data_IF_983492246420
#
_entry.id   IF_983492246420
#
_cell.length_a   1.000
_cell.length_b   1.000
_cell.length_c   1.000
_cell.angle_alpha   90.00
_cell.angle_beta   90.00
_cell.angle_gamma   90.00
#
_symmetry.space_group_name_H-M   'P 1'
#
loop_
_entity.id
_entity.type
_entity.pdbx_description
1 polymer ?
#
# COMPACT_ATOMS: atom_id res chain seq x y z
N UNK A 1 13.64 14.48 16.39
CA UNK A 1 12.26 14.48 16.35
C UNK A 1 11.50 13.51 15.88
N UNK A 2 12.27 13.18 14.60
CA UNK A 2 11.82 11.47 14.28
C UNK A 2 12.56 10.47 14.98
N UNK A 3 13.31 10.40 16.37
CA UNK A 3 13.53 9.55 16.65
C UNK A 3 12.20 9.12 17.85
N UNK A 4 11.75 10.53 18.15
CA UNK A 4 10.95 10.38 19.28
C UNK A 4 9.39 9.96 18.70
N UNK A 5 9.05 10.57 18.06
CA UNK A 5 8.10 9.49 16.93
C UNK A 5 8.00 7.92 17.01
N UNK A 6 9.27 7.62 16.32
CA UNK A 6 9.59 6.27 16.19
C UNK A 6 9.31 5.45 17.38
N UNK A 7 9.83 6.23 19.14
CA UNK A 7 9.84 5.63 20.16
C UNK A 7 8.02 5.66 20.70
N UNK A 8 6.89 5.95 19.96
CA UNK A 8 6.11 6.39 20.64
C UNK A 8 4.79 5.60 19.69
N UNK A 9 5.03 5.20 18.23
CA UNK A 9 4.75 4.59 17.38
C UNK A 9 3.37 4.36 17.12
N UNK A 10 3.49 3.21 18.15
CA UNK A 10 2.38 2.62 18.86
C UNK A 10 1.22 3.20 19.51
N UNK A 11 1.50 4.10 20.50
CA UNK A 11 0.63 4.51 21.09
C UNK A 11 -0.46 6.02 20.30
N UNK A 12 0.90 6.69 19.15
CA UNK A 12 0.26 7.66 18.52
C UNK A 12 -0.63 6.49 17.35
N UNK A 13 -0.32 5.35 16.56
CA UNK A 13 -1.47 4.66 16.01
C UNK A 13 -2.42 4.28 16.44
N UNK A 14 -2.45 4.10 17.69
CA UNK A 14 -3.74 3.71 18.34
C UNK A 14 -4.26 4.89 18.23
N UNK A 15 -4.28 6.07 18.70
CA UNK A 15 -4.94 6.79 19.28
C UNK A 15 -5.70 7.33 17.66
N UNK A 16 -4.47 7.46 16.64
CA UNK A 16 -5.11 7.30 15.22
C UNK A 16 -5.81 6.54 14.61
N UNK A 17 -6.31 5.75 15.13
CA UNK A 17 -7.24 4.50 14.53
C UNK A 17 -8.52 4.47 15.62
N UNK A 18 -8.12 5.01 16.63
CA UNK A 18 -9.12 5.73 18.08
C UNK A 18 -10.19 6.93 17.49
N UNK A 19 -9.54 7.88 16.78
CA UNK A 19 -9.81 8.92 15.74
C UNK A 19 -10.68 8.80 14.54
N UNK A 20 -10.15 7.33 14.04
CA UNK A 20 -10.70 6.66 12.94
C UNK A 20 -11.94 6.02 12.67
N UNK A 21 -11.71 5.47 14.17
CA UNK A 21 -12.91 4.40 14.32
C UNK A 21 -14.24 5.57 14.98
N UNK A 22 -14.44 6.71 15.88
CA UNK A 22 -15.30 7.33 16.01
C UNK A 22 -15.30 8.50 14.94
N UNK A 23 -14.95 9.01 14.06
CA UNK A 23 -15.42 9.64 13.03
C UNK A 23 -16.09 8.87 12.05
N UNK A 24 -15.83 7.70 11.47
CA UNK A 24 -16.62 6.99 10.59
C UNK A 24 -17.54 6.23 12.02
N UNK A 25 -17.98 6.13 13.23
CA UNK A 25 -19.26 5.89 13.78
C UNK A 25 -19.79 7.16 13.74
N UNK A 26 -19.54 8.32 13.65
CA UNK A 26 -20.37 9.38 13.91
C UNK A 26 -21.11 9.73 12.36
N UNK A 27 -20.11 9.55 11.55
CA UNK A 27 -20.55 9.47 10.05
C UNK A 27 -21.77 8.67 9.76
N UNK A 28 -21.44 7.07 10.08
CA UNK A 28 -22.51 6.41 9.78
C UNK A 28 -24.08 7.27 11.31
N UNK A 29 -23.51 7.67 12.17
CA UNK A 29 -25.18 7.87 13.11
C UNK A 29 -25.49 9.14 12.14
N UNK A 30 -24.68 9.99 11.33
CA UNK A 30 -25.14 11.09 10.93
C UNK A 30 -26.06 10.96 9.55
N UNK A 31 -25.92 10.25 9.05
CA UNK A 31 -25.98 9.62 7.58
C UNK A 31 -27.07 8.03 7.81
N UNK A 32 -27.59 7.87 9.19
CA UNK A 32 -28.13 6.44 9.57
C UNK A 32 -29.47 6.32 8.19
N UNK A 33 -30.15 7.80 8.15
CA UNK A 33 -31.42 7.57 6.47
C UNK A 33 -30.95 7.20 5.87
N UNK A 34 -29.96 7.41 5.11
CA UNK A 34 -29.23 6.60 3.49
C UNK A 34 -28.53 5.38 3.91
N UNK A 35 -28.44 5.22 4.96
CA UNK A 35 -27.50 3.83 5.27
C UNK A 35 -28.40 2.69 5.34
N UNK A 36 -29.72 3.15 5.90
CA UNK A 36 -31.03 2.50 6.50
C UNK A 36 -31.85 1.83 5.12
N UNK A 37 -31.91 3.20 3.55
CA UNK A 37 -32.24 3.00 2.95
C UNK A 37 -31.77 2.56 1.19
N UNK A 38 -32.64 2.08 0.45
CA UNK A 38 -31.89 1.56 -0.79
C UNK A 38 -31.07 2.62 -1.17
N UNK A 39 -30.39 2.33 -2.17
CA UNK A 39 -29.19 2.86 -2.96
C UNK A 39 -29.89 4.23 -3.26
N UNK A 40 -29.59 5.46 -2.76
CA UNK A 40 -29.22 6.38 -3.60
C UNK A 40 -28.38 6.71 -4.71
N UNK A 41 -29.04 7.24 -6.21
CA UNK A 41 -28.14 7.74 -7.23
C UNK A 41 -27.46 8.88 -6.76
N UNK A 42 -26.08 8.96 -7.10
CA UNK A 42 -25.49 10.30 -7.29
C UNK A 42 -25.93 11.09 -8.57
N UNK A 43 -26.54 11.95 -8.28
CA UNK A 43 -27.12 13.04 -9.74
C UNK A 43 -25.90 13.70 -10.57
N UNK A 44 -24.82 13.33 -11.02
CA UNK A 44 -23.68 13.67 -11.39
C UNK A 44 -24.37 15.01 -12.37
N UNK A 45 -25.17 15.04 -12.57
CA UNK A 45 -25.23 16.39 -13.15
C UNK A 45 -26.13 17.66 -12.41
N UNK A 46 -25.37 17.69 -11.37
CA UNK A 46 -25.76 18.71 -10.57
C UNK A 46 -24.11 19.23 -9.78
N UNK A 47 -23.44 18.03 -10.04
CA UNK A 47 -22.25 18.43 -9.45
C UNK A 47 -21.81 20.11 -9.53
N UNK A 48 -21.50 20.45 -9.45
CA UNK A 48 -21.28 22.71 -9.73
C UNK A 48 -20.41 23.00 -9.23
N UNK A 49 -20.02 22.78 -8.04
CA UNK A 49 -19.00 23.10 -7.15
C UNK A 49 -18.06 21.59 -6.10
N UNK A 50 -16.91 22.03 -5.57
CA UNK A 50 -15.99 21.50 -5.13
C UNK A 50 -17.04 20.73 -3.67
N UNK A 51 -17.87 20.99 -3.48
CA UNK A 51 -19.05 20.51 -2.18
C UNK A 51 -19.48 19.82 -2.75
N UNK A 52 -20.03 20.04 -3.19
CA UNK A 52 -21.13 19.22 -4.37
C UNK A 52 -20.40 17.38 -4.72
N UNK A 53 -19.16 17.46 -4.72
CA UNK A 53 -18.18 16.78 -5.12
C UNK A 53 -18.08 16.05 -3.57
N UNK A 54 -17.46 16.96 -2.70
CA UNK A 54 -17.14 16.22 -0.91
C UNK A 54 -18.71 15.60 -0.77
N UNK A 55 -19.61 16.05 -0.95
CA UNK A 55 -20.91 15.52 -0.88
C UNK A 55 -21.33 14.24 -1.64
N UNK A 56 -21.00 14.25 -2.93
CA UNK A 56 -21.32 12.78 -3.72
C UNK A 56 -20.02 11.76 -3.49
N UNK A 57 -19.11 12.16 -3.00
CA UNK A 57 -18.17 11.04 -2.13
C UNK A 57 -18.87 10.88 -0.73
N UNK A 58 -19.55 11.35 -0.48
CA UNK A 58 -20.00 11.04 1.49
C UNK A 58 -21.33 10.43 0.90
N UNK A 59 -22.45 10.12 -0.05
CA UNK A 59 -23.54 9.59 -0.45
C UNK A 59 -22.72 8.31 -1.06
N UNK A 60 -21.78 8.20 -1.51
CA UNK A 60 -21.08 6.53 -2.19
C UNK A 60 -20.48 6.27 -1.02
N UNK A 61 -20.13 6.72 -0.05
CA UNK A 61 -19.29 6.02 1.00
C UNK A 61 -21.02 5.85 2.18
N UNK A 62 -21.91 6.32 2.07
CA UNK A 62 -23.12 5.88 2.57
C UNK A 62 -23.90 4.96 1.82
N UNK A 63 -23.59 4.78 0.82
CA UNK A 63 -24.43 3.17 0.01
C UNK A 63 -23.55 2.21 -0.07
N UNK A 64 -21.59 2.37 -0.08
CA UNK A 64 -21.26 1.13 0.92
C UNK A 64 -21.13 0.58 1.63
N UNK A 65 -21.42 1.75 3.13
CA UNK A 65 -21.94 1.26 4.60
C UNK A 65 -23.30 0.74 4.11
N UNK A 66 -23.96 0.98 3.85
CA UNK A 66 -26.00 0.65 3.73
C UNK A 66 -25.81 -1.19 3.44
N UNK A 67 -24.89 -1.34 2.53
CA UNK A 67 -24.88 -2.97 1.94
C UNK A 67 -23.81 -3.90 3.34
N UNK A 68 -23.38 -3.12 4.08
CA UNK A 68 -22.80 -3.53 5.41
C UNK A 68 -23.65 -3.91 6.58
N UNK A 69 -24.26 -2.68 6.82
CA UNK A 69 -24.48 -2.45 8.07
C UNK A 69 -26.33 -2.25 8.13
N UNK A 70 -27.06 -2.07 7.16
CA UNK A 70 -28.62 -1.47 6.57
C UNK A 70 -29.74 -1.48 7.22
N UNK A 71 -29.37 -3.32 8.35
CA UNK A 71 -30.36 -3.32 8.86
C UNK A 71 -29.95 -2.40 10.39
N UNK A 72 -29.03 -1.88 10.78
CA UNK A 72 -29.36 -1.89 12.20
C UNK A 72 -27.86 -0.06 12.55
N UNK A 73 -28.31 0.81 11.35
CA UNK A 73 -27.18 1.77 11.35
C UNK A 73 -27.00 2.54 12.80
N UNK A 74 -27.81 2.63 13.63
CA UNK A 74 -27.74 3.30 14.66
C UNK A 74 -26.62 2.40 16.05
N UNK A 75 -27.13 1.16 15.78
CA UNK A 75 -26.36 0.13 17.16
C UNK A 75 -24.90 0.04 16.43
N UNK A 76 -24.51 -0.20 14.89
CA UNK A 76 -23.24 -0.38 14.66
C UNK A 76 -22.15 1.24 14.78
N UNK A 77 -23.07 2.10 14.56
CA UNK A 77 -22.60 3.66 14.70
C UNK A 77 -22.02 3.82 15.96
N UNK A 78 -23.06 3.63 17.09
CA UNK A 78 -22.14 3.57 18.72
C UNK A 78 -21.13 2.02 18.86
N UNK A 79 -21.60 1.66 18.28
CA UNK A 79 -20.22 -0.19 18.64
C UNK A 79 -18.97 0.54 18.07
N UNK A 80 -19.10 0.68 17.20
CA UNK A 80 -18.02 1.73 16.35
C UNK A 80 -17.07 2.95 17.03
N UNK A 81 -18.27 3.84 17.70
CA UNK A 81 -17.53 4.49 18.70
C UNK A 81 -17.11 4.02 19.88
N UNK A 82 -18.03 3.26 20.55
CA UNK A 82 -17.39 2.88 21.66
C UNK A 82 -16.31 1.99 21.40
N UNK A 83 -16.19 1.11 20.01
CA UNK A 83 -14.68 0.67 19.90
C UNK A 83 -13.31 1.84 19.57
N UNK A 84 -13.90 2.78 18.78
CA UNK A 84 -13.14 3.63 19.15
C UNK A 84 -12.09 5.01 20.04
N UNK A 85 -12.90 4.59 21.34
CA UNK A 85 -12.97 5.14 22.60
C UNK A 85 -11.85 4.21 23.38
N UNK A 86 -12.10 2.88 23.07
CA UNK A 86 -11.32 1.67 23.62
C UNK A 86 -9.94 1.59 22.84
N UNK A 87 -9.91 1.92 21.95
CA UNK A 87 -8.56 2.44 21.08
C UNK A 87 -7.57 3.31 22.21
N UNK A 88 -8.38 4.68 22.19
CA UNK A 88 -7.76 5.37 23.47
C UNK A 88 -7.20 5.01 24.31
N UNK A 89 -7.98 3.92 24.83
CA UNK A 89 -7.89 3.05 26.53
C UNK A 89 -6.57 2.50 25.80
N UNK A 90 -6.50 1.45 24.68
CA UNK A 90 -5.61 0.80 23.93
C UNK A 90 -4.40 1.57 23.90
N UNK A 91 -4.38 2.37 23.57
CA UNK A 91 -3.27 3.49 23.82
C UNK A 91 -2.54 3.99 24.98
N UNK A 92 -3.07 4.05 25.86
CA UNK A 92 -3.49 4.70 27.36
C UNK A 92 -2.55 3.23 28.35
N UNK A 93 -3.14 1.73 27.77
CA UNK A 93 -2.40 1.13 28.56
C UNK A 93 -0.96 0.60 27.80
N UNK A 94 -0.76 0.66 26.08
CA UNK A 94 0.65 0.90 25.65
C UNK A 94 1.59 1.78 26.42
N UNK A 95 1.11 2.90 26.75
CA UNK A 95 2.12 3.90 27.25
C UNK A 95 2.18 3.78 28.76
N UNK A 96 1.80 3.05 29.51
CA UNK A 96 1.65 2.69 30.64
C UNK A 96 2.33 1.70 31.76
N UNK A 97 1.92 0.60 30.77
CA UNK A 97 2.21 -0.99 31.76
C UNK A 97 2.23 -1.81 30.20
N UNK A 98 3.62 -2.96 30.27
CA UNK A 98 3.57 -3.65 29.59
C UNK A 98 2.89 -4.85 29.51
N UNK A 99 2.24 -5.37 30.58
CA UNK A 99 1.85 -6.62 31.33
C UNK A 99 0.78 -7.15 30.10
N UNK A 100 0.26 -5.81 29.15
CA UNK A 100 -1.02 -6.33 28.37
C UNK A 100 0.06 -6.53 26.92
N UNK A 101 1.21 -6.35 26.74
CA UNK A 101 1.92 -6.34 25.17
C UNK A 101 1.26 -7.81 24.47
N UNK A 102 1.68 -8.73 24.92
CA UNK A 102 1.03 -9.96 24.67
C UNK A 102 -0.05 -10.27 23.69
N UNK A 103 -1.35 -10.19 24.82
CA UNK A 103 -2.41 -10.19 24.06
C UNK A 103 -2.72 -8.73 23.15
N UNK A 104 -2.34 -7.91 23.44
CA UNK A 104 -2.43 -6.27 22.73
C UNK A 104 -1.78 -7.20 21.10
N UNK A 105 -0.25 -7.61 21.20
CA UNK A 105 -0.43 -8.05 20.01
C UNK A 105 -0.70 -8.90 19.34
N UNK A 106 -1.94 -9.53 19.48
CA UNK A 106 -2.50 -10.85 18.83
C UNK A 106 -3.67 -9.85 18.37
N UNK A 107 -4.09 -8.72 19.80
CA UNK A 107 -5.43 -7.65 19.30
C UNK A 107 -5.11 -6.94 18.07
N UNK A 108 -4.26 -6.54 17.96
CA UNK A 108 -3.68 -5.60 16.38
C UNK A 108 -3.39 -6.16 15.21
N UNK A 109 -2.80 -7.33 15.23
CA UNK A 109 -2.93 -8.33 14.25
C UNK A 109 -4.12 -9.11 13.80
N UNK A 110 -5.29 -9.39 14.54
CA UNK A 110 -6.15 -9.85 14.52
C UNK A 110 -6.98 -8.59 14.04
N UNK A 111 -6.99 -7.47 14.44
CA UNK A 111 -7.43 -5.78 14.03
C UNK A 111 -7.49 -5.61 12.52
N UNK A 112 -5.89 -5.80 12.11
CA UNK A 112 -5.39 -5.75 10.96
C UNK A 112 -5.88 -6.53 10.21
N UNK A 113 -6.23 -7.98 10.28
CA UNK A 113 -6.55 -8.87 9.38
C UNK A 113 -8.06 -8.71 9.19
N UNK A 114 -9.05 -8.31 10.38
CA UNK A 114 -10.14 -8.05 10.39
C UNK A 114 -10.72 -7.26 9.54
N UNK A 115 -9.89 -5.60 9.60
CA UNK A 115 -10.14 -4.49 8.73
C UNK A 115 -9.75 -4.87 6.97
N UNK A 116 -8.40 -5.93 6.61
CA UNK A 116 -8.39 -6.29 5.43
C UNK A 116 -9.78 -6.99 4.89
N UNK A 117 -10.27 -8.27 5.41
CA UNK A 117 -11.29 -8.86 4.93
C UNK A 117 -12.23 -7.88 4.90
N UNK A 118 -12.93 -7.29 5.74
CA UNK A 118 -13.85 -5.99 5.58
C UNK A 118 -14.19 -5.65 4.31
N UNK A 119 -12.63 -4.32 3.99
CA UNK A 119 -12.34 -3.92 3.12
C UNK A 119 -12.24 -4.82 1.84
N UNK A 120 -11.74 -6.22 2.08
CA UNK A 120 -11.92 -6.72 0.26
C UNK A 120 -13.52 -7.31 0.40
N UNK A 121 -13.75 -7.44 1.09
CA UNK A 121 -15.96 -7.70 0.73
C UNK A 121 -16.57 -6.59 0.04
N UNK A 122 -15.70 -5.27 0.76
CA UNK A 122 -16.46 -4.15 0.35
C UNK A 122 -15.96 -3.99 -1.24
N UNK A 123 -14.54 -3.92 -1.57
CA UNK A 123 -13.99 -4.49 -2.39
C UNK A 123 -14.80 -5.16 -3.68
N UNK A 124 -15.33 -6.49 -2.85
CA UNK A 124 -15.86 -7.23 -4.20
C UNK A 124 -17.15 -6.84 -4.91
N UNK A 125 -17.90 -5.95 -4.26
CA UNK A 125 -18.63 -5.21 -4.93
C UNK A 125 -18.67 -4.33 -6.29
N UNK A 126 -17.40 -3.45 -6.16
CA UNK A 126 -16.76 -2.36 -7.29
C UNK A 126 -15.44 -3.32 -7.73
N UNK A 127 -14.93 -4.42 -7.97
CA UNK A 127 -14.26 -4.51 -8.58
C UNK A 127 -14.21 -5.97 -8.85
N UNK A 128 -15.18 -6.80 -8.15
CA UNK A 128 -15.96 -8.22 -8.53
C UNK A 128 -14.81 -9.52 -7.84
N UNK A 129 -14.80 -10.16 -7.90
CA UNK A 129 -13.96 -11.40 -7.58
C UNK A 129 -12.37 -11.34 -7.40
N UNK A 130 -12.13 -10.10 -8.28
CA UNK A 130 -10.52 -10.67 -8.50
C UNK A 130 -9.75 -8.99 -7.26
N UNK A 131 -11.04 -8.93 -6.65
CA UNK A 131 -10.66 -7.93 -5.10
C UNK A 131 -10.27 -9.01 -4.25
N UNK A 132 -10.22 -10.33 -4.29
CA UNK A 132 -9.67 -11.61 -3.46
C UNK A 132 -8.18 -11.36 -3.67
N UNK A 133 -7.86 -11.20 -4.70
CA UNK A 133 -6.13 -10.98 -4.94
C UNK A 133 -5.60 -10.11 -3.53
N UNK A 134 -6.19 -9.05 -3.71
CA UNK A 134 -6.00 -8.09 -2.39
C UNK A 134 -5.75 -8.69 -0.81
N UNK A 135 -6.50 -10.04 -0.79
CA UNK A 135 -6.59 -9.95 0.40
C UNK A 135 -5.16 -11.39 0.34
N UNK A 136 -5.18 -12.28 -0.46
CA UNK A 136 -4.26 -12.87 -0.61
C UNK A 136 -2.83 -12.76 -0.72
N UNK A 137 -2.48 -10.74 -1.56
CA UNK A 137 -1.23 -9.78 -1.26
C UNK A 137 -1.32 -10.07 0.37
N UNK A 138 -2.09 -9.45 1.05
CA UNK A 138 -1.93 -8.86 2.24
C UNK A 138 -1.64 -10.23 3.34
N UNK A 139 -1.94 -11.43 3.31
CA UNK A 139 -2.08 -12.58 3.61
C UNK A 139 0.01 -12.52 3.84
N UNK A 140 0.21 -12.69 2.19
CA UNK A 140 1.70 -12.85 2.52
C UNK A 140 2.48 -11.40 2.93
N UNK A 141 2.36 -10.30 2.71
CA UNK A 141 2.69 -9.77 3.80
C UNK A 141 2.06 -9.36 5.04
N UNK A 142 1.36 -10.24 5.60
CA UNK A 142 1.22 -10.34 6.74
C UNK A 142 2.35 -11.01 7.93
N UNK A 143 2.44 -12.56 6.49
CA UNK A 143 3.68 -13.35 7.03
C UNK A 143 4.90 -12.81 6.93
N UNK A 144 5.13 -12.00 5.70
CA UNK A 144 6.52 -11.23 6.19
C UNK A 144 6.56 -10.62 7.00
N UNK A 145 5.55 -9.71 7.45
CA UNK A 145 6.06 -8.79 8.69
C UNK A 145 6.03 -9.63 9.85
N UNK A 146 5.54 -10.42 10.14
CA UNK A 146 5.40 -11.32 11.31
C UNK A 146 6.63 -12.49 11.64
N UNK A 147 6.87 -12.72 10.56
CA UNK A 147 8.06 -14.19 10.35
C UNK A 147 9.13 -13.38 10.13
N UNK A 148 9.67 -11.87 9.68
CA UNK A 148 10.51 -11.26 9.58
C UNK A 148 12.42 -11.96 10.14
N UNK A 149 11.73 -12.13 11.64
CA UNK A 149 13.16 -12.61 12.22
C UNK A 149 13.50 -13.82 11.86
N UNK A 150 12.82 -14.94 10.98
CA UNK A 150 13.00 -16.27 10.43
C UNK A 150 13.68 -15.84 8.89
N UNK A 151 12.90 -15.05 8.64
CA UNK A 151 13.56 -14.84 7.31
C UNK A 151 15.12 -14.42 7.34
N UNK A 152 15.80 -14.96 5.88
CA UNK A 152 17.14 -14.59 5.66
C UNK A 152 17.25 -13.28 5.53
N UNK A 153 18.12 -12.29 6.69
CA UNK A 153 18.10 -11.15 6.44
C UNK A 153 19.05 -10.42 5.17
N UNK A 154 20.04 -11.68 4.52
CA UNK A 154 21.03 -10.53 3.12
C UNK A 154 19.85 -10.71 2.12
N UNK A 155 18.22 -11.28 2.21
CA UNK A 155 17.21 -11.43 0.82
C UNK A 155 15.87 -10.39 1.30
N UNK A 156 15.91 -9.61 2.31
CA UNK A 156 15.04 -8.31 2.61
C UNK A 156 14.13 -7.80 1.49
N UNK A 157 15.10 -7.87 0.36
CA UNK A 157 14.78 -7.19 -1.01
C UNK A 157 13.88 -7.32 -1.51
N UNK A 158 14.15 -8.95 -2.02
CA UNK A 158 13.67 -10.04 -2.39
C UNK A 158 12.11 -10.23 -1.93
N UNK A 159 12.11 -10.25 -0.38
CA UNK A 159 10.90 -10.52 0.40
C UNK A 159 10.05 -9.13 -0.01
N UNK A 160 10.29 -8.02 -0.09
CA UNK A 160 9.79 -6.62 -0.53
C UNK A 160 9.39 -6.77 -2.23
N UNK A 161 10.19 -7.66 -2.45
CA UNK A 161 10.30 -7.46 -4.04
C UNK A 161 8.40 -8.70 -4.66
N UNK A 162 8.56 -9.73 -3.64
CA UNK A 162 7.44 -10.23 -3.29
C UNK A 162 6.00 -10.15 -2.87
N UNK A 163 6.39 -8.90 -2.12
CA UNK A 163 5.37 -8.50 -1.47
C UNK A 163 4.54 -7.65 -2.68
N UNK A 164 5.19 -6.98 -3.49
CA UNK A 164 5.49 -5.83 -4.41
C UNK A 164 4.61 -6.81 -5.66
N UNK A 165 5.01 -7.70 -6.21
CA UNK A 165 3.94 -8.81 -7.16
C UNK A 165 2.89 -8.93 -6.88
N UNK A 166 2.96 -9.21 -5.78
CA UNK A 166 1.61 -9.87 -5.47
C UNK A 166 0.86 -8.59 -5.26
N UNK A 167 0.77 -7.06 -5.01
CA UNK A 167 -0.05 -6.23 -4.92
C UNK A 167 -0.38 -5.93 -6.65
N UNK A 168 0.86 -5.90 -7.15
CA UNK A 168 0.77 -5.14 -8.69
C UNK A 168 -0.02 -6.67 -9.61
N UNK A 169 -0.16 -7.55 -9.10
CA UNK A 169 -0.39 -8.83 -9.88
C UNK A 169 -2.35 -8.13 -9.52
N UNK A 170 -2.81 -8.08 -8.42
CA UNK A 170 -3.53 -7.45 -7.75
C UNK A 170 -4.69 -6.29 -8.24
N UNK A 171 -3.55 -5.65 -8.16
CA UNK A 171 -3.87 -4.28 -9.04
C UNK A 171 -4.40 -4.26 -10.49
N UNK A 172 -3.73 -5.04 -11.13
CA UNK A 172 -3.70 -5.14 -12.75
C UNK A 172 -4.86 -5.45 -13.16
N UNK A 173 -5.38 -6.51 -12.02
CA UNK A 173 -6.37 -7.30 -12.40
C UNK A 173 -7.90 -6.70 -12.31
N UNK A 174 -7.83 -5.88 -10.75
CA UNK A 174 -8.44 -4.80 -10.50
C UNK A 174 -9.09 -3.77 -11.20
N UNK A 175 -7.48 -3.51 -11.88
CA UNK A 175 -7.97 -1.70 -12.59
C UNK A 175 -8.54 -2.85 -13.59
N UNK A 176 -7.76 -3.69 -14.51
CA UNK A 176 -8.68 -3.98 -15.53
C UNK A 176 -10.03 -4.31 -15.42
N UNK A 177 -10.25 -4.90 -14.54
CA UNK A 177 -12.23 -5.11 -13.60
C UNK A 177 -12.89 -3.70 -14.14
N UNK A 178 -12.45 -2.82 -13.80
CA UNK A 178 -12.99 -1.43 -13.24
C UNK A 178 -13.42 -1.45 -14.40
N UNK A 179 -11.96 -0.90 -15.25
CA UNK A 179 -12.46 -0.48 -16.57
C UNK A 179 -13.30 -0.94 -17.58
N UNK A 180 -13.32 -2.02 -17.56
CA UNK A 180 -14.56 -2.97 -18.22
C UNK A 180 -15.74 -2.72 -17.89
N UNK A 181 -16.02 -2.25 -16.24
CA UNK A 181 -17.16 -2.22 -16.06
C UNK A 181 -17.57 -0.43 -16.22
N UNK A 182 -16.68 0.35 -16.08
CA UNK A 182 -17.33 1.72 -16.25
C UNK A 182 -17.75 1.98 -17.60
N UNK A 183 -18.94 2.88 -17.78
CA UNK A 183 -19.96 3.08 -18.72
C UNK A 183 -21.51 1.64 -18.86
N UNK A 184 -21.00 0.86 -18.58
CA UNK A 184 -22.29 -0.53 -17.96
C UNK A 184 -23.03 -0.24 -17.01
N UNK A 185 -21.88 0.48 -15.83
CA UNK A 185 -22.58 -0.09 -14.08
C UNK A 185 -22.31 0.79 -13.06
N UNK A 186 -21.31 1.27 -13.28
CA UNK A 186 -20.68 2.22 -12.23
C UNK A 186 -19.73 3.46 -12.76
N UNK A 187 -20.03 4.75 -12.09
CA UNK A 187 -20.04 6.07 -12.17
C UNK A 187 -18.34 6.31 -12.20
N UNK A 188 -17.77 6.85 -13.04
CA UNK A 188 -16.26 7.42 -12.10
C UNK A 188 -15.85 8.24 -11.03
N UNK A 189 -17.29 8.62 -10.38
CA UNK A 189 -17.19 9.41 -9.37
C UNK A 189 -17.13 8.07 -8.42
N UNK A 190 -17.79 7.22 -8.37
CA UNK A 190 -17.89 6.07 -7.78
C UNK A 190 -16.76 5.52 -7.36
N UNK A 191 -16.14 4.99 -8.49
CA UNK A 191 -14.63 4.98 -8.13
C UNK A 191 -13.42 5.42 -7.58
N UNK A 192 -13.19 6.78 -7.98
CA UNK A 192 -13.02 7.86 -6.70
C UNK A 192 -12.72 7.44 -5.87
N UNK A 193 -14.27 7.80 -5.46
CA UNK A 193 -14.62 7.99 -3.64
C UNK A 193 -14.85 6.62 -3.13
N UNK A 194 -15.21 5.50 -3.55
CA UNK A 194 -14.95 3.63 -3.60
C UNK A 194 -13.14 4.12 -3.39
N UNK A 195 -12.37 4.24 -4.06
CA UNK A 195 -10.52 3.79 -4.12
C UNK A 195 -10.57 4.92 -2.66
N UNK A 196 -10.86 6.04 -2.24
CA UNK A 196 -10.15 6.79 -1.61
C UNK A 196 -10.62 6.22 -0.30
N UNK A 197 -11.78 5.79 -0.10
CA UNK A 197 -12.63 5.36 1.21
C UNK A 197 -11.89 4.10 1.41
N UNK A 198 -11.31 2.80 0.38
CA UNK A 198 -10.50 1.77 0.48
C UNK A 198 -9.41 1.92 0.93
N UNK A 199 -8.87 2.94 0.28
CA UNK A 199 -7.44 3.42 1.08
C UNK A 199 -7.11 3.82 2.21
N UNK A 200 -8.40 4.73 2.92
CA UNK A 200 -8.01 4.80 4.10
C UNK A 200 -8.44 3.72 5.34
N UNK A 201 -9.08 2.74 4.78
CA UNK A 201 -9.54 1.73 5.73
C UNK A 201 -7.90 1.08 5.55
N UNK A 202 -7.34 0.98 4.54
CA UNK A 202 -6.54 -0.05 4.05
C UNK A 202 -5.09 0.12 4.53
N UNK A 203 -4.61 1.35 4.85
CA UNK A 203 -3.54 2.79 5.36
C UNK A 203 -4.16 2.07 7.17
N UNK A 204 -4.96 2.13 7.78
CA UNK A 204 -5.81 1.80 8.97
C UNK A 204 -5.75 0.28 9.42
N UNK A 205 -5.48 -0.96 8.69
CA UNK A 205 -4.96 -2.06 8.57
C UNK A 205 -3.52 -2.14 8.72
N UNK A 206 -2.70 -1.39 7.65
CA UNK A 206 -1.15 -1.63 7.96
C UNK A 206 -0.62 -0.48 8.87
N UNK A 207 -1.37 0.17 9.51
CA UNK A 207 -1.17 0.76 10.67
C UNK A 207 -0.99 0.10 12.11
N UNK A 208 -2.58 -0.94 11.98
CA UNK A 208 -2.75 -1.76 12.97
C UNK A 208 -1.68 -2.78 12.95
N UNK A 209 -1.16 -3.62 11.93
CA UNK A 209 -0.45 -4.45 11.95
C UNK A 209 1.27 -3.89 12.27
N UNK A 210 1.30 -2.87 11.60
CA UNK A 210 2.73 -2.34 12.48
C UNK A 210 2.80 -1.73 13.87
N UNK A 211 1.39 -2.07 14.12
CA UNK A 211 1.73 -1.90 16.30
C UNK A 211 1.75 -3.14 16.59
N UNK A 212 0.93 -4.14 15.53
CA UNK A 212 1.18 -5.68 16.40
C UNK A 212 2.53 -6.57 16.17
N UNK A 213 3.21 -6.11 15.15
CA UNK A 213 4.83 -6.77 15.12
C UNK A 213 5.62 -6.09 15.72
N UNK A 214 5.57 -4.74 16.02
CA UNK A 214 6.28 -3.97 16.89
C UNK A 214 6.14 -4.14 18.43
N UNK A 215 4.81 -4.77 18.48
CA UNK A 215 4.67 -5.46 19.89
C UNK A 215 5.28 -7.01 20.37
N UNK A 216 5.39 -7.54 18.86
CA UNK A 216 5.54 -8.79 18.78
C UNK A 216 6.94 -9.14 18.85
N UNK A 217 7.87 -8.03 18.17
CA UNK A 217 8.98 -7.27 18.36
C UNK A 217 9.72 -7.33 20.08
N UNK A 218 9.34 -6.42 20.64
CA UNK A 218 9.22 -5.65 21.37
C UNK A 218 9.48 -7.15 22.78
N UNK A 219 8.16 -8.08 22.96
CA UNK A 219 8.19 -9.10 23.27
C UNK A 219 9.24 -10.14 22.99
N UNK A 220 9.71 -10.19 22.32
CA UNK A 220 11.00 -11.66 21.52
C UNK A 220 10.10 -12.72 21.53
N UNK A 221 8.74 -12.79 21.17
CA UNK A 221 8.00 -13.96 21.01
C UNK A 221 8.27 -14.90 19.70
N UNK A 222 8.87 -14.49 18.85
CA UNK A 222 9.68 -15.09 17.44
C UNK A 222 10.92 -14.92 17.56
N UNK A 223 11.45 -14.66 18.91
CA UNK A 223 13.16 -14.22 18.39
C UNK A 223 13.85 -15.84 18.44
N UNK A 224 14.45 -16.14 17.10
CA UNK A 224 15.29 -17.68 17.41
C UNK A 224 15.97 -17.21 18.30
N UNK A 225 16.33 -18.56 18.92
CA UNK A 225 17.30 -18.60 19.90
C UNK A 225 18.69 -18.59 19.44
N UNK A 226 19.39 -18.00 19.97
CA UNK A 226 21.24 -17.39 19.75
C UNK A 226 21.65 -18.60 19.95
N UNK A 227 22.61 -19.16 19.03
CA UNK A 227 23.65 -19.86 18.86
C UNK A 227 24.82 -19.84 19.75
N UNK A 228 24.60 -20.66 20.87
CA UNK A 228 25.54 -20.60 22.11
C UNK A 228 25.32 -20.15 23.31
N UNK A 229 23.80 -19.44 23.41
CA UNK A 229 23.32 -19.31 24.69
C UNK A 229 22.38 -20.31 25.64
N UNK A 230 22.79 -21.16 26.25
CA UNK A 230 22.01 -21.90 27.02
C UNK A 230 20.37 -21.19 27.40
N UNK A 231 19.81 -21.83 26.94
CA UNK A 231 18.19 -21.55 27.08
C UNK A 231 18.56 -21.00 28.96
N UNK A 232 18.26 -19.64 29.33
CA UNK A 232 17.59 -19.63 31.03
C UNK A 232 16.37 -20.59 30.83
N UNK A 233 16.46 -21.73 31.78
CA UNK A 233 15.52 -22.31 31.77
C UNK A 233 14.95 -22.14 32.74
N UNK A 234 13.47 -21.33 32.42
CA UNK A 234 12.50 -21.09 32.73
C UNK A 234 11.70 -22.75 33.01
N UNK A 235 11.44 -23.11 34.54
CA UNK A 235 10.67 -24.00 34.49
C UNK A 235 9.51 -24.01 34.42
N UNK A 236 8.86 -23.20 33.75
CA UNK A 236 7.24 -22.99 33.15
C UNK A 236 7.26 -23.29 31.54
N UNK A 237 8.64 -24.06 30.52
CA UNK A 237 8.54 -23.70 29.36
C UNK A 237 8.94 -25.41 29.06
N UNK A 238 9.19 -26.01 30.27
CA UNK A 238 9.46 -27.96 29.88
C UNK A 238 8.55 -28.67 28.96
N UNK A 239 7.21 -27.91 28.77
CA UNK A 239 5.87 -28.15 28.47
C UNK A 239 5.84 -27.41 26.65
N UNK A 240 6.38 -27.18 26.29
CA UNK A 240 6.43 -26.35 25.10
C UNK A 240 7.78 -26.61 24.04
N UNK A 241 8.58 -27.51 24.95
CA UNK A 241 9.74 -28.18 23.98
C UNK A 241 9.22 -28.85 23.12
N UNK A 242 7.82 -29.48 23.04
CA UNK A 242 7.47 -30.68 21.78
C UNK A 242 6.89 -29.91 20.29
N UNK A 243 7.27 -28.20 20.05
CA UNK A 243 7.11 -27.71 18.44
C UNK A 243 8.50 -27.83 17.85
N UNK A 244 9.32 -28.69 18.02
CA UNK A 244 10.29 -29.10 16.86
C UNK A 244 10.05 -29.41 15.47
N UNK A 245 10.03 -28.62 14.45
CA UNK A 245 10.12 -28.52 13.42
C UNK A 245 8.73 -27.39 12.84
N UNK A 246 8.44 -26.39 13.07
CA UNK A 246 8.06 -24.94 12.52
C UNK A 246 9.18 -24.39 11.57
N UNK A 247 9.81 -24.74 10.23
CA UNK A 247 10.59 -23.80 9.84
C UNK A 247 10.22 -23.13 8.48
N UNK A 248 9.73 -22.08 9.10
CA UNK A 248 8.77 -20.94 8.35
C UNK A 248 9.64 -20.56 6.71
N UNK A 249 11.02 -21.21 6.94
CA UNK A 249 11.90 -20.87 5.59
C UNK A 249 11.23 -22.08 4.42
N UNK A 250 10.77 -23.28 5.10
CA UNK A 250 10.41 -24.36 4.19
C UNK A 250 9.01 -24.24 3.56
N UNK A 251 8.33 -23.04 4.10
CA UNK A 251 6.79 -22.77 3.65
C UNK A 251 6.42 -21.42 3.02
N UNK A 252 7.69 -20.53 3.52
CA UNK A 252 7.71 -19.36 2.43
C UNK A 252 9.26 -19.49 1.81
N UNK A 253 9.74 -20.64 1.66
CA UNK A 253 10.90 -20.80 0.89
C UNK A 253 10.39 -20.44 -0.59
N UNK A 254 9.43 -20.34 -1.27
CA UNK A 254 9.17 -19.63 -2.16
C UNK A 254 10.40 -18.70 -2.83
N UNK A 255 10.90 -17.54 -1.67
CA UNK A 255 12.28 -16.88 -1.92
C UNK A 255 13.21 -17.49 -2.96
N UNK A 256 13.46 -19.09 -2.66
CA UNK A 256 14.37 -19.39 -3.07
C UNK A 256 14.41 -19.94 -4.70
N UNK A 257 13.15 -20.56 -4.59
CA UNK A 257 12.58 -20.47 -6.07
C UNK A 257 12.71 -19.31 -7.14
N UNK A 258 11.96 -17.64 -6.52
CA UNK A 258 12.07 -16.73 -7.02
C UNK A 258 13.75 -16.33 -7.49
N UNK A 259 14.23 -17.10 -6.54
CA UNK A 259 16.20 -16.59 -6.67
C UNK A 259 16.40 -17.11 -7.41
N UNK A 260 16.06 -18.09 -7.61
CA UNK A 260 16.81 -19.26 -9.11
C UNK A 260 16.25 -18.58 -10.41
N UNK A 261 14.80 -17.88 -10.20
CA UNK A 261 13.90 -17.56 -11.71
C UNK A 261 14.99 -15.79 -11.93
N UNK A 262 15.16 -15.24 -10.70
CA UNK A 262 15.64 -13.86 -10.86
C UNK A 262 16.90 -13.88 -11.54
N UNK A 263 18.01 -14.61 -10.87
CA UNK A 263 19.07 -15.53 -11.33
C UNK A 263 19.36 -16.22 -12.53
N UNK A 264 18.43 -16.84 -13.23
CA UNK A 264 18.03 -17.48 -14.70
C UNK A 264 18.03 -15.86 -14.86
N UNK A 265 17.38 -15.12 -15.32
CA UNK A 265 16.55 -13.99 -15.86
C UNK A 265 17.76 -12.84 -16.01
N UNK A 266 18.85 -13.13 -14.63
CA UNK A 266 19.81 -11.86 -14.88
C UNK A 266 20.84 -12.82 -15.79
N UNK A 267 21.33 -13.90 -15.46
CA UNK A 267 22.27 -14.22 -16.20
C UNK A 267 21.75 -14.85 -18.03
N UNK A 268 20.28 -14.44 -18.54
CA UNK A 268 20.18 -14.39 -19.70
C UNK A 268 20.33 -13.31 -19.76
N UNK A 269 20.25 -11.92 -18.94
CA UNK A 269 20.00 -10.32 -19.56
C UNK A 269 21.66 -9.99 -19.41
N UNK A 270 22.07 -10.90 -18.48
CA UNK A 270 23.93 -10.35 -18.79
C UNK A 270 24.10 -11.29 -20.30
N UNK A 271 23.72 -12.22 -20.44
CA UNK A 271 24.11 -12.84 -21.59
C UNK A 271 24.21 -12.19 -22.92
N UNK A 272 22.28 -11.71 -23.14
CA UNK A 272 21.55 -10.56 -23.95
C UNK A 272 22.54 -10.15 -23.78
N UNK A 273 22.98 -9.04 -22.93
CA UNK A 273 23.73 -7.60 -23.58
C UNK A 273 25.43 -7.83 -23.22
N UNK A 274 25.54 -9.10 -23.60
CA UNK A 274 27.06 -9.51 -24.04
C UNK A 274 28.66 -8.52 -23.60
N UNK A 275 28.15 -7.26 -22.48
CA UNK A 275 29.19 -6.17 -22.30
C UNK A 275 28.91 -6.38 -20.54
N UNK A 276 30.03 -6.18 -19.90
CA UNK A 276 30.04 -5.28 -18.68
C UNK A 276 29.49 -4.07 -18.85
N UNK A 277 28.61 -3.05 -18.32
CA UNK A 277 28.65 -2.07 -18.30
C UNK A 277 29.94 -1.01 -18.18
N UNK A 278 29.70 -0.10 -19.03
CA UNK A 278 31.48 0.37 -19.23
C UNK A 278 31.81 1.40 -17.32
N UNK A 279 33.07 1.50 -16.84
CA UNK A 279 33.23 1.46 -15.44
C UNK A 279 32.78 3.43 -15.44
N UNK A 280 32.67 3.72 -17.00
CA UNK A 280 32.60 5.14 -16.68
C UNK A 280 30.63 5.97 -16.77
N UNK A 281 29.85 4.61 -17.02
CA UNK A 281 28.72 4.54 -17.19
C UNK A 281 28.44 4.42 -15.52
N UNK A 282 28.21 5.11 -15.02
CA UNK A 282 27.67 5.34 -13.60
C UNK A 282 25.91 5.20 -13.63
N UNK A 283 25.39 3.58 -13.78
CA UNK A 283 24.03 3.61 -13.47
C UNK A 283 23.14 4.16 -12.52
N UNK A 284 23.48 5.19 -11.67
CA UNK A 284 23.24 6.30 -10.55
C UNK A 284 22.75 7.67 -11.57
N UNK A 285 23.25 7.91 -12.66
CA UNK A 285 23.40 9.17 -13.21
C UNK A 285 22.01 8.78 -14.45
N UNK A 286 22.08 8.10 -14.73
CA UNK A 286 20.61 6.89 -15.86
C UNK A 286 19.55 7.27 -15.28
N UNK A 287 19.38 6.60 -13.72
CA UNK A 287 18.48 6.65 -12.36
C UNK A 287 17.90 8.29 -12.22
N UNK A 288 18.97 9.50 -12.34
CA UNK A 288 18.52 10.60 -12.44
C UNK A 288 17.75 11.34 -13.34
N UNK A 289 18.75 10.70 -14.56
CA UNK A 289 18.38 11.36 -16.02
C UNK A 289 17.28 11.07 -16.55
N UNK A 290 16.77 9.58 -16.64
CA UNK A 290 15.56 8.97 -17.09
C UNK A 290 14.28 9.53 -16.03
N UNK A 291 14.68 9.65 -14.50
CA UNK A 291 14.01 10.58 -13.51
C UNK A 291 12.94 11.63 -13.41
N UNK A 292 14.32 12.56 -14.37
CA UNK A 292 13.87 13.98 -14.94
C UNK A 292 12.95 14.46 -15.98
N UNK A 293 13.20 12.80 -16.81
CA UNK A 293 13.07 13.43 -18.58
C UNK A 293 11.35 12.58 -17.75
N UNK A 294 11.04 11.46 -17.46
CA UNK A 294 10.00 10.87 -16.39
C UNK A 294 8.99 12.41 -15.79
N UNK A 295 9.81 13.09 -14.89
CA UNK A 295 9.00 14.07 -14.00
C UNK A 295 8.45 15.20 -15.22
N UNK A 296 9.62 15.11 -16.24
CA UNK A 296 8.99 16.42 -17.07
C UNK A 296 7.70 16.12 -18.15
N UNK A 297 7.77 14.87 -18.63
CA UNK A 297 6.44 14.35 -19.16
C UNK A 297 5.10 14.28 -18.26
N UNK A 298 5.53 13.98 -16.88
CA UNK A 298 4.51 13.98 -16.14
C UNK A 298 3.81 15.04 -15.95
N UNK A 299 4.56 16.24 -15.45
CA UNK A 299 4.37 17.60 -15.15
C UNK A 299 3.96 18.64 -16.44
N UNK A 300 4.40 18.78 -17.74
CA UNK A 300 3.59 18.71 -19.17
C UNK A 300 2.67 18.53 -19.44
N UNK A 301 2.09 16.80 -18.81
CA UNK A 301 0.52 16.48 -19.34
C UNK A 301 -0.23 17.19 -17.84
N UNK A 302 0.31 17.20 -16.78
CA UNK A 302 -0.35 17.57 -15.62
C UNK A 302 -0.39 19.04 -15.65
N UNK A 303 0.17 19.76 -16.05
CA UNK A 303 -0.01 21.12 -16.69
C UNK A 303 -1.04 21.58 -17.75
N UNK A 304 -0.97 20.51 -18.80
CA UNK A 304 -1.59 20.56 -19.95
C UNK A 304 -2.98 20.76 -19.07
N UNK A 305 -3.41 19.40 -18.65
CA UNK A 305 -4.40 19.19 -17.86
C UNK A 305 -5.04 20.55 -17.00
N UNK A 306 -4.29 20.55 -16.55
CA UNK A 306 -4.56 21.41 -15.14
C UNK A 306 -5.05 23.30 -15.72
N UNK A 307 -4.57 23.60 -16.99
CA UNK A 307 -5.04 24.86 -17.72
C UNK A 307 -6.26 24.07 -18.05
N UNK A 308 -6.50 23.83 -18.83
CA UNK A 308 -8.34 23.14 -19.01
C UNK A 308 -9.22 23.49 -17.41
N UNK A 309 -8.75 23.06 -16.52
CA UNK A 309 -9.18 23.55 -15.12
C UNK A 309 -9.14 24.76 -14.72
N UNK A 310 -7.97 25.68 -15.08
CA UNK A 310 -8.04 27.11 -14.57
C UNK A 310 -8.07 28.25 -15.66
N UNK A 311 -8.76 27.53 -16.86
CA UNK A 311 -9.42 28.42 -18.10
C UNK A 311 -10.81 28.47 -17.96
N UNK A 312 -11.43 28.01 -17.28
CA UNK A 312 -13.09 27.96 -16.64
C UNK A 312 -13.66 27.09 -17.94
N UNK A 313 -13.29 26.27 -18.58
CA UNK A 313 -14.00 25.82 -19.98
C UNK A 313 -14.65 24.52 -19.37
N UNK A 314 -14.63 24.25 -18.18
CA UNK A 314 -15.01 23.14 -17.17
C UNK A 314 -15.91 22.86 -16.21
N UNK A 315 -17.04 21.82 -16.64
CA UNK A 315 -18.30 21.88 -15.77
C UNK A 315 -17.53 20.92 -15.43
N UNK A 316 -18.14 21.03 -13.51
CA UNK A 316 -17.62 19.88 -12.37
C UNK A 316 -18.32 18.35 -12.79
N UNK A 317 -19.65 18.72 -13.32
CA UNK A 317 -20.16 17.43 -13.98
C UNK A 317 -19.39 16.58 -14.80
N UNK A 318 -18.76 17.09 -15.37
CA UNK A 318 -17.58 15.96 -15.81
C UNK A 318 -16.39 15.36 -15.18
N UNK A 319 -16.98 14.41 -14.54
CA UNK A 319 -16.14 13.52 -13.43
C UNK A 319 -14.94 12.66 -14.23
N UNK A 320 -15.72 12.38 -15.61
CA UNK A 320 -13.89 11.60 -15.64
C UNK A 320 -12.70 12.75 -15.60
N UNK A 321 -12.79 13.59 -16.05
CA UNK A 321 -11.93 14.90 -16.02
C UNK A 321 -11.22 14.91 -14.56
N UNK A 322 -12.05 15.35 -14.07
CA UNK A 322 -11.31 14.98 -12.02
C UNK A 322 -10.84 13.72 -11.55
N UNK A 323 -11.41 12.86 -11.94
CA UNK A 323 -10.56 11.25 -11.91
C UNK A 323 -9.06 11.22 -12.56
N UNK A 324 -9.06 11.56 -13.77
CA UNK A 324 -7.84 12.10 -14.73
C UNK A 324 -7.13 12.86 -13.60
N UNK A 325 -7.31 14.32 -13.57
CA UNK A 325 -6.48 15.07 -13.07
C UNK A 325 -5.55 14.22 -11.32
N UNK A 326 -6.80 13.89 -10.64
CA UNK A 326 -6.20 12.91 -9.44
C UNK A 326 -5.41 11.96 -9.64
N UNK A 327 -5.17 10.94 -11.13
CA UNK A 327 -4.64 10.15 -10.52
C UNK A 327 -3.34 10.33 -11.64
N UNK A 328 -3.18 11.86 -12.19
CA UNK A 328 -1.71 12.76 -12.32
C UNK A 328 -1.20 13.29 -11.60
N UNK A 329 -1.80 14.03 -10.55
CA UNK A 329 -1.58 14.05 -9.34
C UNK A 329 -0.55 13.30 -8.56
N UNK A 330 -1.55 12.14 -8.41
CA UNK A 330 -0.66 10.93 -7.81
C UNK A 330 0.38 10.68 -8.57
N UNK A 331 0.57 10.27 -10.06
CA UNK A 331 1.83 10.17 -10.24
C UNK A 331 2.92 11.18 -10.65
N UNK A 332 2.28 12.04 -10.44
CA UNK A 332 3.05 13.67 -10.30
C UNK A 332 4.52 13.12 -9.13
N UNK A 333 3.30 12.75 -7.83
CA UNK A 333 3.50 12.95 -6.68
C UNK A 333 4.78 11.73 -6.33
N UNK A 334 4.86 10.43 -7.28
CA UNK A 334 5.18 9.69 -7.16
C UNK A 334 6.64 9.47 -8.12
N UNK A 335 6.39 10.35 -8.91
CA UNK A 335 7.80 10.10 -10.14
C UNK A 335 8.74 11.49 -8.79
N UNK A 336 7.91 13.14 -8.23
CA UNK A 336 8.99 13.35 -7.29
C UNK A 336 9.39 12.66 -6.23
N UNK A 337 9.00 11.79 -5.68
CA UNK A 337 8.97 10.73 -4.48
C UNK A 337 10.25 9.88 -5.22
N UNK A 338 10.37 9.78 -6.40
CA UNK A 338 11.14 8.81 -7.01
C UNK A 338 12.80 9.59 -7.07
N UNK A 339 12.65 10.52 -7.65
CA UNK A 339 13.86 11.43 -7.67
C UNK A 339 14.30 11.65 -6.42
N UNK A 340 12.92 12.25 -5.33
CA UNK A 340 14.10 12.34 -3.84
C UNK A 340 14.79 11.57 -3.47
N UNK A 341 14.40 10.34 -3.43
CA UNK A 341 14.90 8.60 -2.95
C UNK A 341 16.04 8.37 -3.83
N UNK A 342 16.00 8.48 -4.87
CA UNK A 342 16.58 8.40 -5.78
C UNK A 342 18.33 9.71 -5.63
N UNK A 343 18.15 10.67 -5.22
CA UNK A 343 19.35 11.35 -4.56
C UNK A 343 19.49 11.63 -3.54
N UNK A 344 18.67 11.12 -2.59
CA UNK A 344 19.02 10.58 -1.18
C UNK A 344 19.68 9.33 -1.20
N UNK A 345 19.61 8.26 -1.93
CA UNK A 345 20.48 7.03 -1.94
C UNK A 345 21.91 7.38 -2.59
N UNK A 346 22.06 8.12 -3.40
CA UNK A 346 23.42 8.55 -4.04
C UNK A 346 24.26 9.09 -3.36
N UNK A 347 23.35 10.58 -2.12
CA UNK A 347 24.52 11.21 -0.96
C UNK A 347 24.56 10.43 0.00
N UNK A 348 23.80 9.58 0.41
CA UNK A 348 23.63 9.12 1.67
C UNK A 348 23.64 7.52 1.80
N UNK A 349 23.67 6.92 0.58
CA UNK A 349 23.41 5.73 0.31
C UNK A 349 22.23 4.85 1.34
N UNK A 350 20.89 6.02 1.42
CA UNK A 350 20.03 5.41 2.36
C UNK A 350 18.44 5.42 0.93
N UNK A 351 17.27 4.73 1.96
CA UNK A 351 16.14 4.89 1.44
C UNK A 351 16.40 4.06 0.23
N UNK A 352 17.02 3.37 -0.21
CA UNK A 352 16.87 2.01 -1.35
C UNK A 352 15.67 1.46 -1.66
N UNK A 353 15.14 0.77 -0.38
CA UNK A 353 13.75 -0.03 -0.89
C UNK A 353 12.98 0.96 -0.26
N UNK A 354 12.45 2.38 -0.11
CA UNK A 354 11.93 3.59 -0.37
C UNK A 354 11.65 3.43 -2.13
N UNK A 355 12.80 4.04 -2.87
CA UNK A 355 13.17 3.92 -3.91
C UNK A 355 12.26 3.06 -4.88
N UNK A 356 12.66 1.81 -4.15
CA UNK A 356 12.37 0.51 -5.29
C UNK A 356 10.75 0.27 -5.17
N UNK A 357 10.28 0.21 -3.96
CA UNK A 357 8.68 1.05 -3.70
C UNK A 357 8.08 1.98 -5.15
N UNK A 358 8.71 2.70 -4.77
CA UNK A 358 8.14 4.08 -5.48
C UNK A 358 7.82 3.82 -7.10
N UNK A 359 9.37 3.54 -7.76
CA UNK A 359 9.60 3.24 -8.89
C UNK A 359 8.30 1.52 -9.78
N UNK A 360 8.57 0.91 -8.72
CA UNK A 360 7.22 -0.15 -9.33
C UNK A 360 6.15 0.37 -8.87
N UNK A 361 5.56 1.27 -8.03
CA UNK A 361 4.12 1.83 -7.86
C UNK A 361 3.87 2.70 -9.31
N UNK A 362 5.07 3.41 -9.28
CA UNK A 362 5.08 4.34 -10.63
C UNK A 362 4.90 3.51 -11.94
N UNK A 363 5.99 2.50 -12.63
CA UNK A 363 6.06 1.68 -13.31
C UNK A 363 4.12 1.05 -13.74
N UNK A 364 4.41 0.64 -12.43
CA UNK A 364 2.57 -0.51 -12.69
C UNK A 364 1.89 1.09 -12.93
N UNK A 365 1.47 2.19 -12.59
CA UNK A 365 0.26 2.93 -13.11
C UNK A 365 0.36 3.28 -13.73
N UNK A 366 1.60 3.63 -14.89
CA UNK A 366 1.43 3.79 -16.15
C UNK A 366 1.42 2.91 -17.47
N UNK A 367 2.44 1.28 -16.78
CA UNK A 367 2.07 0.04 -17.86
C UNK A 367 0.61 -0.45 -17.65
N UNK A 368 -0.13 -0.06 -16.45
CA UNK A 368 -2.00 -0.40 -16.45
C UNK A 368 -2.83 0.36 -17.56
N UNK A 369 -2.17 1.63 -16.94
CA UNK A 369 -2.68 3.20 -17.75
C UNK A 369 -2.75 2.75 -19.47
N UNK A 370 -1.44 2.32 -19.86
CA UNK A 370 -0.98 2.08 -21.11
C UNK A 370 -1.71 0.71 -21.58
N UNK A 371 -2.06 -0.15 -21.01
CA UNK A 371 -2.78 -1.37 -21.35
C UNK A 371 -3.99 -1.28 -21.38
N UNK A 372 -4.90 -0.28 -20.54
CA UNK A 372 -5.84 -0.35 -20.64
C UNK A 372 -6.22 0.74 -21.84
N UNK A 373 -5.20 1.54 -22.01
CA UNK A 373 -5.39 2.46 -23.38
C UNK A 373 -5.27 1.73 -24.65
N UNK A 374 -4.62 0.69 -24.86
CA UNK A 374 -4.54 -0.14 -26.48
C UNK A 374 -5.19 -1.15 -26.25
N UNK A 375 -6.16 -1.54 -24.92
CA UNK A 375 -7.18 -3.06 -25.04
C UNK A 375 -8.26 -2.20 -24.61
N UNK A 376 -9.40 -1.39 -24.33
CA UNK A 376 -10.26 -1.03 -23.78
C UNK A 376 -10.26 0.47 -24.33
N UNK A 377 -11.35 0.40 -25.47
CA UNK A 377 -12.50 1.73 -25.72
C UNK A 377 -12.25 2.18 -24.72
N UNK A 378 -11.61 2.77 -23.65
CA UNK A 378 -11.97 3.92 -22.70
C UNK A 378 -11.25 5.18 -22.52
N UNK A 379 -12.17 6.12 -22.60
CA UNK A 379 -11.33 7.22 -22.83
C UNK A 379 -10.70 7.94 -21.54
N UNK A 380 -10.53 7.21 -20.63
CA UNK A 380 -9.82 7.33 -19.24
C UNK A 380 -8.26 7.19 -19.27
N UNK A 381 -7.98 7.60 -20.40
CA UNK A 381 -6.19 7.30 -20.30
C UNK A 381 -5.47 8.73 -19.59
N UNK A 382 -4.52 8.21 -18.66
CA UNK A 382 -3.88 9.13 -18.27
C UNK A 382 -2.97 10.15 -19.14
N UNK A 383 -2.39 9.43 -20.02
CA UNK A 383 -1.49 10.48 -21.22
C UNK A 383 -1.90 9.51 -22.47
N UNK A 384 -1.68 10.99 -23.37
CA UNK A 384 -1.78 10.34 -24.84
C UNK A 384 -0.82 9.29 -24.74
N UNK A 385 -1.40 8.40 -25.99
CA UNK A 385 -0.85 7.29 -26.17
C UNK A 385 1.02 7.27 -26.58
N UNK A 386 1.44 7.92 -26.93
CA UNK A 386 2.79 8.19 -27.31
C UNK A 386 3.19 8.35 -26.17
N UNK A 387 2.91 9.46 -25.22
CA UNK A 387 3.82 9.54 -23.90
C UNK A 387 3.54 8.48 -23.01
N UNK A 388 2.42 7.68 -22.72
CA UNK A 388 2.54 6.70 -22.24
C UNK A 388 3.53 5.50 -22.83
N UNK A 389 3.37 5.09 -24.01
CA UNK A 389 4.37 4.20 -24.55
C UNK A 389 5.75 4.83 -24.35
N UNK A 390 6.19 5.89 -24.09
CA UNK A 390 7.20 6.59 -24.34
C UNK A 390 7.86 6.36 -22.23
N UNK A 391 6.99 6.88 -21.47
CA UNK A 391 7.09 6.84 -20.44
C UNK A 391 7.21 5.18 -19.43
N UNK A 392 6.59 3.84 -20.61
CA UNK A 392 6.93 2.43 -19.60
C UNK A 392 8.16 2.39 -20.11
N UNK A 393 8.68 2.48 -21.44
CA UNK A 393 10.05 2.59 -22.51
C UNK A 393 11.24 3.17 -21.08
N UNK A 394 10.78 4.42 -20.96
CA UNK A 394 11.51 4.66 -19.57
C UNK A 394 11.72 4.50 -18.49
N UNK A 395 10.67 3.80 -17.75
CA UNK A 395 10.47 3.40 -16.39
C UNK A 395 10.73 1.61 -16.47
N UNK A 396 10.65 1.20 -17.59
CA UNK A 396 11.12 -0.09 -17.29
C UNK A 396 12.49 -0.63 -17.04
N UNK A 397 13.28 0.27 -17.97
CA UNK A 397 14.90 0.51 -17.14
C UNK A 397 15.08 0.69 -16.08
N UNK A 398 14.62 1.83 -15.60
CA UNK A 398 14.77 2.05 -14.20
C UNK A 398 14.54 1.03 -12.92
N UNK A 399 13.13 0.60 -13.38
CA UNK A 399 12.63 -0.56 -12.44
C UNK A 399 13.86 -1.57 -12.07
N UNK A 400 13.83 -2.49 -13.57
CA UNK A 400 15.19 -3.53 -13.56
C UNK A 400 16.26 -2.95 -12.92
N UNK A 401 17.09 -1.71 -13.25
CA UNK A 401 18.07 -1.17 -12.35
C UNK A 401 17.85 -1.45 -10.91
N UNK A 402 16.66 -0.66 -10.44
CA UNK A 402 15.89 -1.02 -9.09
C UNK A 402 16.35 -2.09 -8.72
N UNK A 403 15.81 -3.49 -9.43
CA UNK A 403 15.17 -4.69 -9.31
C UNK A 403 16.99 -5.25 -9.06
N UNK A 404 17.22 -5.13 -9.70
CA UNK A 404 19.09 -6.06 -10.00
C UNK A 404 20.56 -5.39 -9.57
N UNK A 405 19.90 -3.34 -9.16
CA UNK A 405 21.51 -3.37 -8.25
C UNK A 405 21.65 -3.97 -7.04
N UNK A 406 22.85 -4.95 -6.51
CA UNK A 406 23.21 -5.59 -6.14
C UNK A 406 23.64 -4.26 -4.81
N UNK A 407 23.12 -4.03 -3.72
CA UNK A 407 23.60 -3.41 -2.52
C UNK A 407 24.38 -4.48 -0.99
N UNK A 408 25.96 -4.29 -1.49
CA UNK A 408 26.51 -3.90 -0.21
C UNK A 408 25.72 -3.95 0.88
N UNK A 409 25.40 -4.29 1.88
CA UNK A 409 24.22 -4.07 2.97
C UNK A 409 24.99 -2.73 3.49
N UNK A 410 23.94 -2.07 4.15
CA UNK A 410 24.08 -1.03 5.41
C UNK A 410 25.58 -1.61 6.19
N UNK A 411 26.59 -0.98 6.13
CA UNK A 411 27.96 -1.19 6.19
C UNK A 411 27.87 -2.30 7.42
N UNK A 412 28.35 -3.34 7.94
CA UNK A 412 28.70 -3.95 8.80
C UNK A 412 29.04 -3.28 10.35
N UNK A 413 29.66 -1.65 10.13
CA UNK A 413 29.85 -0.92 10.93
C UNK A 413 29.21 0.08 11.20
N UNK A 414 28.35 0.31 11.32
CA UNK A 414 27.45 1.13 12.05
C UNK A 414 27.17 0.23 13.85
N UNK A 415 28.08 0.67 14.89
CA UNK A 415 27.88 -0.08 15.83
C UNK A 415 26.46 0.28 16.34
N UNK A 416 25.99 -1.08 16.89
CA UNK A 416 24.76 -1.73 17.57
C UNK A 416 23.87 -0.27 17.33
N UNK A 417 23.09 -0.20 16.74
CA UNK A 417 21.60 -0.52 17.23
C UNK A 417 20.82 -0.89 17.87
N UNK A 418 21.12 -0.26 19.57
CA UNK A 418 20.60 -1.17 20.50
C UNK A 418 18.90 -0.93 20.10
N UNK A 419 18.89 -2.13 20.00
CA UNK A 419 17.38 -2.20 19.91
C UNK A 419 16.45 -1.84 21.41
#
# INVERSE_FOLDING_TARGET
>A
MISKFRNRSEVIISFILGVFFIVLGLFILFNTGQIKNEEVPVEEDKIETVFDLINAFFVEVSNILSMMIGGFPIIAGILIILFGLFMFKVGSWINTTTKYDVPLTFFFIGLSLVLFVVTTILMTQVYGLFALLFLVAFIIHLLFSVFNEYLNPDHRKEHYMIILLFYGIAYFFTQNAVYSNIESTISPTDVLSINLFFALVWISSFMALWVGVFLLKANNLLKKPADGQPEKLSRLNKKKSSKKNFAPDKYLGFSQKLYDFRNKILDKLKEFFETDLPSWFKVNYLEILFGIIVLIFVFLEFNNRNGVFVEGYFKLNQMQTIYEWVNLFITLMLAVLYLVFTIMNLVKKRYYHRQMIVIFILWLNVTVSLYITLFKDVELSLFILPFNVLLVFLLTPLLFISIFKEFKGEDKNEPDRKV
#
